data_IF_248360377680
#
_entry.id   IF_248360377680
#
_cell.length_a   1.000
_cell.length_b   1.000
_cell.length_c   1.000
_cell.angle_alpha   90.00
_cell.angle_beta   90.00
_cell.angle_gamma   90.00
#
_symmetry.space_group_name_H-M   'P 1'
#
loop_
_entity.id
_entity.type
_entity.pdbx_description
1 polymer ?
#
# COMPACT_ATOMS: atom_id res chain seq x y z
N UNK A 1 7.93 -19.21 16.31
CA UNK A 1 8.45 -18.23 15.76
C UNK A 1 8.68 -16.64 15.81
N UNK A 2 9.35 -15.96 16.07
CA UNK A 2 8.70 -14.45 16.68
C UNK A 2 8.36 -13.54 15.50
N UNK A 3 6.99 -13.09 15.47
CA UNK A 3 6.64 -11.77 14.85
C UNK A 3 7.45 -10.35 14.63
N UNK A 4 7.38 -10.00 13.57
CA UNK A 4 7.96 -8.76 13.76
C UNK A 4 7.24 -7.58 14.39
N UNK A 5 7.63 -7.32 15.30
CA UNK A 5 6.38 -6.72 16.26
C UNK A 5 6.84 -5.25 16.59
N UNK A 6 7.36 -4.43 15.65
CA UNK A 6 7.91 -3.02 15.94
C UNK A 6 6.40 -1.89 15.38
N UNK A 7 6.81 -0.54 15.80
CA UNK A 7 5.84 0.60 15.93
C UNK A 7 5.70 0.51 14.23
N UNK A 8 6.64 0.43 14.02
CA UNK A 8 7.27 1.12 12.06
C UNK A 8 6.27 -0.22 11.24
N UNK A 9 6.87 -1.88 11.58
CA UNK A 9 5.97 -2.82 11.20
C UNK A 9 4.96 -3.29 10.95
N UNK A 10 4.33 -1.99 12.61
CA UNK A 10 2.79 -2.46 12.33
C UNK A 10 1.84 -1.27 11.43
N UNK A 11 2.67 0.09 11.85
CA UNK A 11 1.69 1.03 10.58
C UNK A 11 2.01 0.47 9.50
N UNK A 12 2.80 0.26 8.96
CA UNK A 12 2.97 -0.61 7.37
C UNK A 12 2.32 -1.90 7.17
N UNK A 13 1.49 -2.16 8.60
CA UNK A 13 1.10 -3.39 7.99
C UNK A 13 -0.76 -3.34 8.90
N UNK A 14 -1.06 -2.03 8.78
CA UNK A 14 -2.56 -1.76 9.26
C UNK A 14 -2.52 -2.01 10.75
N UNK A 15 -1.91 -1.50 11.68
CA UNK A 15 -1.91 -2.05 12.73
C UNK A 15 -1.67 -3.14 13.11
N UNK A 16 -1.25 -4.08 12.27
CA UNK A 16 -0.87 -5.84 12.46
C UNK A 16 0.59 -6.21 12.80
N UNK A 17 1.06 -6.40 13.39
CA UNK A 17 2.15 -7.50 13.76
C UNK A 17 2.69 -8.19 11.92
N UNK A 18 3.62 -7.82 12.15
CA UNK A 18 4.34 -8.23 10.55
C UNK A 18 4.11 -9.79 10.60
N UNK A 19 4.52 -10.22 9.19
CA UNK A 19 4.51 -11.64 8.96
C UNK A 19 5.26 -12.61 9.40
N UNK A 20 5.30 -13.47 9.99
CA UNK A 20 6.07 -14.48 10.45
C UNK A 20 6.68 -15.53 9.36
N UNK A 21 7.96 -15.69 9.34
CA UNK A 21 8.24 -16.43 8.10
C UNK A 21 6.91 -17.57 7.43
N UNK A 22 6.58 -18.43 8.94
CA UNK A 22 5.50 -19.36 8.23
C UNK A 22 4.56 -18.73 7.73
N UNK A 23 4.10 -17.53 7.63
CA UNK A 23 2.79 -16.92 7.31
C UNK A 23 3.66 -16.69 5.39
N UNK A 24 4.84 -16.12 5.23
CA UNK A 24 5.41 -16.28 3.97
C UNK A 24 5.65 -17.48 3.40
N UNK A 25 5.80 -18.59 3.96
CA UNK A 25 6.07 -19.56 3.54
C UNK A 25 4.64 -20.39 2.85
N UNK A 26 3.66 -20.00 4.01
CA UNK A 26 2.06 -20.41 3.43
C UNK A 26 1.98 -19.22 2.42
N UNK A 27 2.04 -18.34 2.01
CA UNK A 27 1.96 -17.60 1.14
C UNK A 27 2.31 -18.18 -0.68
N UNK A 28 3.97 -18.14 -0.28
CA UNK A 28 4.72 -19.12 -1.53
C UNK A 28 3.98 -20.78 -1.61
N UNK A 29 2.99 -21.02 -0.70
CA UNK A 29 2.97 -22.49 -1.22
C UNK A 29 1.48 -22.15 -1.89
N UNK A 30 0.96 -21.38 -1.61
CA UNK A 30 -0.75 -21.19 -2.16
C UNK A 30 -0.37 -20.41 -3.18
N UNK A 31 0.30 -20.06 -3.77
CA UNK A 31 0.94 -18.93 -5.30
C UNK A 31 1.72 -20.49 -5.92
N UNK A 32 2.51 -21.12 -5.69
CA UNK A 32 2.89 -22.24 -6.22
C UNK A 32 1.32 -22.93 -6.35
N UNK A 33 0.85 -23.62 -5.84
CA UNK A 33 -0.46 -24.61 -5.66
C UNK A 33 -1.58 -23.93 -6.88
N UNK A 34 -1.49 -22.35 -6.70
CA UNK A 34 -2.38 -21.14 -7.98
C UNK A 34 -2.08 -22.02 -9.15
N UNK A 35 -0.75 -21.37 -9.07
CA UNK A 35 0.45 -21.78 -10.20
C UNK A 35 -0.13 -23.25 -11.16
N UNK A 36 0.22 -24.16 -10.33
CA UNK A 36 0.22 -25.78 -10.93
C UNK A 36 -1.22 -26.32 -11.23
N UNK A 37 -1.98 -25.07 -10.46
CA UNK A 37 -3.89 -25.66 -11.10
C UNK A 37 -4.77 -24.63 -12.06
N UNK A 38 -3.68 -23.52 -12.45
CA UNK A 38 -4.38 -22.37 -12.96
C UNK A 38 -4.00 -22.53 -14.35
N UNK A 39 -4.76 -23.06 -15.12
CA UNK A 39 -4.86 -22.71 -16.55
C UNK A 39 -5.30 -21.33 -16.76
N UNK A 40 -4.14 -20.70 -17.79
CA UNK A 40 -4.13 -19.35 -18.10
C UNK A 40 -5.38 -18.51 -18.51
N UNK A 41 -6.11 -19.26 -18.54
CA UNK A 41 -7.93 -19.04 -18.84
C UNK A 41 -8.66 -19.13 -17.64
N UNK A 42 -8.62 -19.82 -16.42
CA UNK A 42 -9.40 -20.43 -15.77
C UNK A 42 -9.40 -20.22 -14.08
N UNK A 43 -9.16 -18.97 -13.94
CA UNK A 43 -9.02 -18.78 -12.30
C UNK A 43 -9.91 -17.74 -12.19
N UNK A 44 -11.24 -17.98 -11.61
CA UNK A 44 -12.39 -17.13 -11.12
C UNK A 44 -11.73 -16.35 -10.39
N UNK A 45 -12.16 -14.78 -10.66
CA UNK A 45 -11.66 -13.71 -9.66
C UNK A 45 -12.13 -13.83 -8.49
N UNK A 46 -11.18 -13.74 -7.62
CA UNK A 46 -11.46 -13.77 -6.20
C UNK A 46 -12.42 -12.45 -5.58
N UNK A 47 -13.41 -13.17 -4.92
CA UNK A 47 -14.80 -11.93 -5.02
C UNK A 47 -13.96 -10.30 -4.16
N UNK A 48 -12.40 -10.90 -3.46
CA UNK A 48 -12.18 -9.58 -2.30
C UNK A 48 -11.27 -8.94 -3.69
N UNK A 49 -10.57 -9.23 -4.17
CA UNK A 49 -9.59 -9.22 -4.65
C UNK A 49 -10.18 -7.40 -5.63
N UNK A 50 -11.14 -7.22 -6.27
CA UNK A 50 -11.88 -5.65 -6.64
C UNK A 50 -11.63 -4.99 -5.42
N UNK A 51 -12.66 -5.42 -4.06
CA UNK A 51 -12.30 -4.37 -3.11
C UNK A 51 -10.94 -4.12 -2.77
N UNK A 52 -10.18 -4.85 -3.04
CA UNK A 52 -8.42 -4.93 -2.54
C UNK A 52 -8.00 -3.60 -3.34
N UNK A 53 -8.28 -3.95 -4.85
CA UNK A 53 -7.39 -3.03 -5.47
C UNK A 53 -8.22 -1.37 -5.86
N UNK A 54 -9.49 -1.40 -5.34
CA UNK A 54 -10.20 -0.33 -5.07
C UNK A 54 -9.81 0.61 -3.99
N UNK A 55 -9.41 -0.35 -2.97
CA UNK A 55 -8.71 0.27 -1.69
C UNK A 55 -7.21 0.50 -1.62
N UNK A 56 -6.52 -0.13 -2.38
CA UNK A 56 -5.42 0.38 -3.05
C UNK A 56 -5.29 1.80 -3.94
N UNK A 57 -6.33 1.51 -5.26
CA UNK A 57 -6.23 2.84 -5.56
C UNK A 57 -6.96 4.17 -4.99
N UNK A 58 -7.68 4.07 -4.04
CA UNK A 58 -8.21 5.00 -3.29
C UNK A 58 -6.55 5.46 -2.60
N UNK A 59 -6.30 4.73 -1.69
CA UNK A 59 -4.79 5.02 -0.96
C UNK A 59 -3.96 5.92 -1.90
N UNK A 60 -3.58 5.08 -2.46
CA UNK A 60 -2.81 6.08 -3.70
C UNK A 60 -3.40 7.23 -4.22
N UNK A 61 -4.30 7.29 -4.56
CA UNK A 61 -5.07 8.59 -5.15
C UNK A 61 -5.04 9.41 -3.61
N UNK A 62 -5.58 9.23 -2.40
CA UNK A 62 -5.39 9.81 -1.31
C UNK A 62 -4.08 10.78 -1.37
N UNK A 63 -2.83 9.75 -1.09
CA UNK A 63 -1.26 9.97 -0.71
C UNK A 63 -0.51 11.05 -2.29
N UNK A 64 -1.31 10.91 -3.58
CA UNK A 64 -1.08 12.06 -4.73
C UNK A 64 -1.60 13.48 -4.52
N UNK A 65 -2.87 13.56 -4.08
CA UNK A 65 -3.56 14.22 -3.05
C UNK A 65 -2.94 15.44 -2.50
N UNK A 66 -2.16 14.44 -1.10
CA UNK A 66 -2.15 15.00 0.17
C UNK A 66 -0.37 15.82 -0.91
N UNK A 67 0.34 15.28 -1.88
CA UNK A 67 1.43 15.67 -1.90
C UNK A 67 1.22 17.01 -2.93
N UNK A 68 0.32 16.74 -3.16
CA UNK A 68 0.21 18.17 -4.44
C UNK A 68 -0.58 19.57 -3.22
N UNK A 69 -1.90 19.08 -2.51
CA UNK A 69 -1.60 20.27 -1.67
C UNK A 69 -0.37 21.06 -1.18
N UNK A 70 0.43 19.79 -0.26
CA UNK A 70 1.56 20.18 0.72
C UNK A 70 2.74 21.04 -0.65
N UNK A 71 2.71 20.40 -1.91
CA UNK A 71 3.76 21.06 -3.06
C UNK A 71 2.73 22.35 -3.30
N UNK A 72 1.63 22.70 -2.88
CA UNK A 72 0.89 24.36 -3.44
C UNK A 72 1.03 25.20 -2.20
N UNK A 73 1.01 24.53 -1.15
CA UNK A 73 1.21 25.27 0.20
C UNK A 73 2.75 25.99 0.11
N UNK A 74 3.92 24.86 -0.31
CA UNK A 74 5.29 25.33 -0.28
C UNK A 74 5.31 26.77 -1.43
N UNK A 75 4.47 26.18 -2.49
CA UNK A 75 4.65 27.38 -3.54
C UNK A 75 4.04 28.57 -2.73
N UNK A 76 3.00 28.84 -2.96
CA UNK A 76 2.14 29.83 -1.97
C UNK A 76 3.20 30.71 -1.00
N UNK A 77 3.76 30.24 -0.31
CA UNK A 77 4.17 30.32 0.61
C UNK A 77 5.65 31.09 0.43
N UNK A 78 6.15 30.70 -0.38
CA UNK A 78 7.26 31.21 -1.60
C UNK A 78 7.53 32.38 -2.02
N UNK A 79 5.85 32.55 -2.46
CA UNK A 79 5.56 33.83 -3.20
C UNK A 79 4.91 35.02 -2.22
N UNK A 80 4.40 34.93 -1.19
CA UNK A 80 4.20 35.26 -0.28
C UNK A 80 5.40 36.18 0.20
N UNK A 81 6.88 35.76 0.74
CA UNK A 81 7.95 36.07 1.12
C UNK A 81 8.25 36.33 -0.26
N UNK A 82 8.52 36.35 -1.41
CA UNK A 82 9.23 36.91 -2.47
C UNK A 82 8.46 38.45 -2.79
N UNK A 83 7.23 38.75 -2.24
CA UNK A 83 6.53 39.62 -2.77
C UNK A 83 7.10 40.42 -1.74
N UNK A 84 7.68 40.22 0.07
CA UNK A 84 7.46 40.96 1.02
C UNK A 84 9.11 41.47 1.15
N UNK A 85 9.62 40.78 0.32
CA UNK A 85 11.38 41.07 0.27
C UNK A 85 11.70 42.16 -1.22
N UNK A 86 10.21 42.49 -1.93
CA UNK A 86 11.04 43.01 -3.06
C UNK A 86 10.29 44.03 -2.88
#
# INVERSE_FOLDING_TARGET
MKRPDSSLVRELNEGRPGWSQTDHLLADLWAITVRANSTADSTPDHPVRALMEARARAAEKAARTSELVDRFRRLKNRYKTRRETS
#
